data_IF_000226775365
#
_entry.id   IF_000226775365
#
_cell.length_a   1.000
_cell.length_b   1.000
_cell.length_c   1.000
_cell.angle_alpha   90.00
_cell.angle_beta   90.00
_cell.angle_gamma   90.00
#
_symmetry.space_group_name_H-M   'P 1'
#
loop_
_entity.id
_entity.type
_entity.pdbx_description
1 polymer ?
#
# COMPACT_ATOMS: atom_id res chain seq x y z
N UNK A 1 -7.78 17.43 1.82
CA UNK A 1 -6.52 16.25 2.33
C UNK A 1 -5.96 16.30 0.56
N UNK A 2 -4.52 16.70 -0.07
CA UNK A 2 -3.74 16.56 -1.46
C UNK A 2 -3.74 15.22 -1.36
N UNK A 3 -4.37 14.82 -2.52
CA UNK A 3 -3.77 13.16 -2.75
C UNK A 3 -2.49 13.33 -3.34
N UNK A 4 -1.53 12.60 -3.25
CA UNK A 4 -0.31 12.51 -3.63
C UNK A 4 -0.56 11.29 -4.55
N UNK A 5 -0.21 11.31 -6.24
CA UNK A 5 0.03 10.35 -7.02
C UNK A 5 1.23 10.10 -7.71
N UNK A 6 1.99 8.94 -7.18
CA UNK A 6 3.37 8.50 -7.36
C UNK A 6 3.23 7.70 -8.54
N UNK A 7 4.17 8.14 -9.59
CA UNK A 7 4.54 7.26 -10.88
C UNK A 7 4.92 5.87 -10.38
N UNK A 8 4.23 5.07 -11.68
CA UNK A 8 4.28 3.34 -11.31
C UNK A 8 5.69 3.15 -12.60
N UNK A 9 6.64 3.01 -12.21
CA UNK A 9 7.31 2.36 -13.33
C UNK A 9 6.77 1.03 -14.49
N UNK A 10 6.98 1.13 -15.83
CA UNK A 10 6.63 0.44 -16.57
C UNK A 10 6.75 -1.01 -16.37
N UNK A 11 7.93 -1.53 -15.92
CA UNK A 11 8.42 -2.92 -15.47
C UNK A 11 7.28 -3.35 -14.10
N UNK A 12 6.61 -2.19 -13.72
CA UNK A 12 5.77 -2.73 -12.23
C UNK A 12 4.07 -2.59 -12.99
N UNK A 13 3.94 -2.28 -14.23
CA UNK A 13 2.88 -1.88 -14.43
C UNK A 13 1.89 -3.71 -14.90
N UNK A 14 1.20 -3.62 -14.55
CA UNK A 14 0.42 -5.41 -14.56
C UNK A 14 -0.43 -4.44 -16.55
N UNK A 15 -0.82 -5.65 -16.69
CA UNK A 15 -1.98 -5.58 -17.89
C UNK A 15 -3.23 -5.40 -17.31
N UNK A 16 -3.47 -5.47 -16.17
CA UNK A 16 -4.80 -5.09 -15.72
C UNK A 16 -5.42 -3.73 -15.87
N UNK A 17 -6.62 -3.82 -16.28
CA UNK A 17 -7.65 -2.45 -16.84
C UNK A 17 -8.50 -2.09 -15.59
N UNK A 18 -7.89 -0.69 -15.50
CA UNK A 18 -8.77 -0.01 -14.08
C UNK A 18 -8.44 0.38 -12.51
N UNK A 19 -9.19 1.05 -12.02
CA UNK A 19 -8.14 1.20 -10.71
C UNK A 19 -8.75 0.22 -9.87
N UNK A 20 -7.42 -0.06 -9.37
CA UNK A 20 -6.95 -1.22 -8.63
C UNK A 20 -6.45 -0.99 -7.23
N UNK A 21 -7.34 -1.68 -5.95
CA UNK A 21 -6.84 -1.26 -4.84
C UNK A 21 -5.44 -2.35 -4.59
N UNK A 22 -4.15 -1.58 -4.18
CA UNK A 22 -2.60 -1.86 -3.90
C UNK A 22 -1.83 -1.48 -2.53
N UNK A 23 -0.93 -1.99 -2.45
CA UNK A 23 -0.25 -1.49 -1.38
C UNK A 23 1.66 -1.29 -2.23
N UNK A 24 1.42 0.06 -2.33
CA UNK A 24 2.68 0.26 -2.57
C UNK A 24 4.38 0.72 -2.31
N UNK A 25 5.22 0.42 -2.25
CA UNK A 25 6.70 1.00 -1.34
C UNK A 25 7.00 1.94 -2.73
N UNK A 26 7.37 2.85 -1.74
CA UNK A 26 7.74 4.19 -2.30
C UNK A 26 8.45 4.22 -1.59
N UNK A 27 10.20 4.62 -2.57
CA UNK A 27 11.08 5.27 -2.22
C UNK A 27 11.86 6.71 -2.96
N UNK A 28 11.68 7.73 -2.75
CA UNK A 28 12.20 9.00 -3.63
C UNK A 28 11.34 9.28 -4.55
N UNK A 29 9.90 9.59 -4.35
CA UNK A 29 8.84 9.66 -5.01
C UNK A 29 8.26 9.10 -5.95
N UNK A 30 8.86 7.67 -5.91
CA UNK A 30 8.44 7.15 -7.17
C UNK A 30 8.05 5.78 -6.40
N UNK A 31 6.77 4.63 -6.85
CA UNK A 31 6.91 3.61 -6.52
C UNK A 31 8.07 2.44 -6.99
N UNK A 32 8.53 2.00 -6.18
CA UNK A 32 9.73 0.47 -6.30
C UNK A 32 9.25 -0.53 -6.11
N UNK A 33 8.04 -0.49 -5.78
CA UNK A 33 7.13 -2.17 -5.80
C UNK A 33 5.64 -2.14 -5.58
N UNK A 34 5.03 -2.95 -6.00
CA UNK A 34 3.50 -3.04 -5.63
C UNK A 34 3.20 -4.57 -5.30
N UNK A 35 2.16 -4.51 -4.51
CA UNK A 35 1.25 -6.15 -3.89
C UNK A 35 -0.36 -5.18 -4.56
N UNK A 36 -0.45 -6.38 -5.21
CA UNK A 36 -2.35 -6.07 -5.65
C UNK A 36 -2.79 -6.66 -4.62
N UNK A 37 -3.70 -5.55 -4.00
CA UNK A 37 -4.67 -6.38 -2.35
C UNK A 37 -5.32 -7.52 -3.26
N UNK A 38 -6.14 -7.48 -4.55
CA UNK A 38 -6.44 -8.67 -5.15
C UNK A 38 -6.07 -9.72 -5.18
N UNK A 39 -4.38 -9.69 -5.58
CA UNK A 39 -3.74 -11.36 -5.25
C UNK A 39 -3.43 -11.86 -3.83
N UNK A 40 -3.12 -11.17 -3.03
CA UNK A 40 -3.15 -11.10 -1.60
C UNK A 40 -3.86 -11.56 -0.46
N UNK A 41 -5.13 -10.44 -0.73
CA UNK A 41 -6.26 -10.30 0.31
C UNK A 41 -7.75 -10.05 -0.44
N UNK A 42 -8.07 -10.88 -1.53
CA UNK A 42 -9.17 -10.66 -2.58
C UNK A 42 -10.28 -10.78 -1.31
N UNK A 43 -10.64 -11.11 -0.23
CA UNK A 43 -11.70 -10.79 0.32
C UNK A 43 -12.15 -9.07 0.80
N UNK A 44 -10.55 -8.67 0.98
CA UNK A 44 -10.94 -7.20 1.61
C UNK A 44 -11.15 -5.94 0.26
N UNK A 45 -10.98 -6.70 -0.95
CA UNK A 45 -11.22 -5.48 -1.89
C UNK A 45 -12.72 -5.22 -2.06
N UNK A 46 -13.83 -6.00 -1.50
CA UNK A 46 -14.89 -5.81 -1.79
C UNK A 46 -15.48 -4.86 -0.67
N UNK A 47 -14.21 -4.55 0.30
CA UNK A 47 -14.72 -3.72 1.39
C UNK A 47 -14.22 -2.61 1.65
N UNK A 48 -12.74 -2.28 0.61
CA UNK A 48 -12.41 -1.02 0.39
C UNK A 48 -13.11 0.31 -0.04
N UNK A 49 -14.15 0.30 -0.89
CA UNK A 49 -15.42 1.38 -0.96
C UNK A 49 -15.96 1.83 -0.06
N UNK A 50 -15.81 1.15 1.41
CA UNK A 50 -16.69 1.43 1.95
C UNK A 50 -16.25 2.26 3.32
N UNK A 51 -16.90 2.94 3.70
CA UNK A 51 -16.22 3.67 5.20
C UNK A 51 -15.22 3.37 6.73
N UNK A 52 -15.55 1.96 6.15
CA UNK A 52 -14.67 1.01 7.51
C UNK A 52 -13.28 0.81 6.41
N UNK A 53 -12.87 0.67 5.10
CA UNK A 53 -11.63 0.50 4.32
C UNK A 53 -10.50 0.67 5.35
N UNK A 54 -10.25 2.08 5.95
CA UNK A 54 -9.04 2.02 6.75
C UNK A 54 -8.55 1.39 7.79
N UNK A 55 -9.58 0.99 8.53
CA UNK A 55 -9.28 -0.06 9.87
C UNK A 55 -9.38 -1.11 9.11
N UNK A 56 -10.03 -1.59 8.03
CA UNK A 56 -10.08 -3.28 7.13
C UNK A 56 -8.62 -3.49 6.65
N UNK A 57 -8.06 -2.21 6.11
CA UNK A 57 -6.43 -2.38 5.70
C UNK A 57 -5.72 -2.49 6.77
N UNK A 58 -6.06 -1.53 7.66
CA UNK A 58 -5.04 -1.63 9.09
C UNK A 58 -5.09 -3.11 9.55
N UNK A 59 -5.96 -3.29 9.92
CA UNK A 59 -6.69 -4.74 10.47
C UNK A 59 -5.62 -5.69 9.80
N UNK A 60 -5.81 -5.81 8.71
CA UNK A 60 -5.10 -6.64 7.46
C UNK A 60 -3.60 -6.71 7.48
N UNK A 61 -2.71 -5.33 7.51
CA UNK A 61 -1.13 -4.95 7.90
C UNK A 61 -0.90 -5.12 9.03
N UNK A 62 -1.38 -5.34 10.48
CA UNK A 62 -1.14 -5.89 11.43
C UNK A 62 -1.24 -7.46 11.35
N UNK A 63 -1.57 -8.01 10.36
CA UNK A 63 -1.60 -9.67 10.60
C UNK A 63 -0.25 -9.81 9.80
N UNK A 64 0.51 -8.87 9.71
CA UNK A 64 2.00 -8.84 8.67
C UNK A 64 2.45 -10.00 7.84
N UNK A 65 1.38 -9.88 6.89
CA UNK A 65 1.42 -10.86 5.84
C UNK A 65 3.31 -10.99 4.76
N UNK A 66 4.03 -11.67 4.63
CA UNK A 66 5.01 -12.12 4.59
C UNK A 66 5.55 -10.99 3.15
N UNK A 67 4.45 -10.76 2.32
CA UNK A 67 4.50 -10.19 1.16
C UNK A 67 4.95 -8.81 1.99
N UNK A 68 4.32 -8.00 2.74
CA UNK A 68 4.23 -6.66 3.04
C UNK A 68 6.04 -6.72 3.82
N UNK A 69 6.51 -7.61 4.39
CA UNK A 69 7.66 -7.35 5.28
C UNK A 69 8.83 -6.99 4.07
N UNK A 70 8.67 -7.83 2.99
CA UNK A 70 9.21 -7.53 1.58
C UNK A 70 9.34 -6.31 1.01
N UNK A 71 8.12 -5.95 0.80
CA UNK A 71 7.81 -4.60 0.70
C UNK A 71 7.91 -3.25 1.35
N UNK A 72 8.11 -3.22 2.63
CA UNK A 72 8.54 -3.05 3.29
C UNK A 72 10.38 -2.58 3.01
N UNK A 73 11.12 -3.74 2.71
CA UNK A 73 12.41 -3.58 2.63
C UNK A 73 12.90 -2.66 1.81
N UNK A 74 12.01 -2.08 0.72
CA UNK A 74 12.48 -1.53 -0.42
C UNK A 74 12.07 0.42 -0.33
N UNK A 75 11.18 0.59 0.71
CA UNK A 75 11.00 1.68 1.02
C UNK A 75 9.85 2.05 2.08
N UNK A 76 9.30 3.17 1.59
CA UNK A 76 8.01 3.16 2.52
C UNK A 76 6.88 2.86 2.46
N UNK A 77 5.95 2.44 3.11
CA UNK A 77 4.75 1.59 2.43
C UNK A 77 3.53 2.28 2.54
N UNK A 78 2.79 2.29 1.69
CA UNK A 78 1.23 2.74 1.79
C UNK A 78 0.53 1.94 0.89
N UNK A 79 -0.73 2.03 1.39
CA UNK A 79 -2.52 1.50 0.91
C UNK A 79 -2.93 2.43 -0.13
N UNK A 80 -2.91 2.26 -1.32
CA UNK A 80 -3.75 3.43 -2.43
C UNK A 80 -4.47 2.14 -3.58
N UNK A 81 -4.85 3.74 -4.49
CA UNK A 81 -5.27 2.48 -5.85
C UNK A 81 -4.56 3.13 -6.77
N UNK A 82 -4.22 2.16 -7.37
CA UNK A 82 -3.35 1.75 -9.05
C UNK A 82 -4.81 2.74 -9.91
N UNK A 83 -4.20 3.68 -10.40
CA UNK A 83 -5.33 4.78 -11.65
C UNK A 83 -4.00 4.53 -13.00
N UNK A 84 -4.72 5.48 -14.30
CA UNK A 84 -4.16 5.68 -15.16
C UNK A 84 -3.19 6.83 -15.16
N UNK A 85 -3.07 7.79 -14.06
CA UNK A 85 -2.27 8.29 -13.64
C UNK A 85 -0.92 7.89 -13.04
N UNK A 86 -1.14 6.73 -12.10
CA UNK A 86 -0.12 6.47 -11.20
C UNK A 86 -0.70 5.72 -10.01
N UNK A 87 -0.20 5.81 -9.03
CA UNK A 87 -0.51 5.04 -7.50
C UNK A 87 -1.10 6.29 -6.85
N UNK A 88 -2.10 6.52 -6.40
CA UNK A 88 -3.30 7.11 -5.60
C UNK A 88 -2.77 6.71 -3.95
N UNK A 89 -2.18 7.60 -3.09
CA UNK A 89 -1.94 7.25 -2.35
C UNK A 89 -2.74 7.73 -1.30
N UNK A 90 -3.39 6.54 -0.65
CA UNK A 90 -4.61 6.80 0.47
C UNK A 90 -4.33 7.05 1.91
N UNK A 91 -3.69 5.91 2.29
CA UNK A 91 -3.18 6.06 3.57
C UNK A 91 -1.49 5.45 3.78
N UNK A 92 -1.03 6.18 4.53
CA UNK A 92 0.67 6.01 4.97
C UNK A 92 0.44 4.61 6.14
N UNK A 93 1.10 3.42 5.41
CA UNK A 93 1.10 2.20 6.58
C UNK A 93 2.19 2.14 8.01
N UNK A 94 3.06 3.66 7.24
CA UNK A 94 4.56 3.36 8.18
C UNK A 94 3.39 4.23 9.95
N UNK A 95 2.66 5.25 9.85
CA UNK A 95 1.61 5.92 11.10
C UNK A 95 0.97 4.34 11.77
N UNK A 96 0.55 3.75 11.04
CA UNK A 96 0.02 2.08 11.96
C UNK A 96 0.99 1.21 12.21
N UNK A 97 1.93 1.30 12.34
CA UNK A 97 3.06 0.37 13.07
C UNK A 97 2.79 0.44 14.55
N UNK A 98 2.95 -0.80 15.41
CA UNK A 98 2.25 -0.43 17.04
C UNK A 98 3.55 0.47 17.03
N UNK A 99 4.09 1.19 18.42
CA UNK A 99 4.84 2.17 18.91
C UNK A 99 5.57 1.17 19.40
N UNK A 100 5.30 0.11 19.66
CA UNK A 100 6.79 -0.78 20.36
C UNK A 100 7.63 -1.32 19.51
N UNK A 101 7.92 -0.94 18.03
CA UNK A 101 9.20 -1.56 17.35
C UNK A 101 10.42 -0.26 17.03
N UNK A 102 10.60 0.67 17.57
CA UNK A 102 11.65 1.67 17.38
C UNK A 102 12.29 0.77 18.40
N UNK A 103 13.70 0.94 17.86
CA UNK A 103 15.00 0.32 18.86
C UNK A 103 15.11 1.71 20.19
N UNK A 104 15.19 1.10 21.22
CA UNK A 104 15.78 2.01 22.27
C UNK A 104 16.83 1.81 22.50
N UNK A 105 17.00 3.14 21.09
CA UNK A 105 18.03 3.51 21.45
C UNK A 105 18.35 4.86 20.90
N UNK A 106 18.53 5.86 21.80
CA UNK A 106 18.96 7.45 21.48
C UNK A 106 19.32 7.89 23.08
#
# INVERSE_FOLDING_TARGET
>A
MITMIYPIPEYLQDTRDGNEWAIAAILSDRVVGLLHLANVASDLVEHLDTPSAEFIVKRWVQTAPADLLELQALGNVSAGVITAEGFEERWKLAEWRPLDQLPEDS
#
